data_IF_728266033714
#
_entry.id   IF_728266033714
#
_cell.length_a   1.000
_cell.length_b   1.000
_cell.length_c   1.000
_cell.angle_alpha   90.00
_cell.angle_beta   90.00
_cell.angle_gamma   90.00
#
_symmetry.space_group_name_H-M   'P 1'
#
loop_
_entity.id
_entity.type
_entity.pdbx_description
1 polymer ?
#
# COMPACT_ATOMS: atom_id res chain seq x y z
N UNK A 1 27.60 8.80 1.40
CA UNK A 1 27.29 10.07 2.05
C UNK A 1 26.27 11.41 0.85
N UNK A 2 25.79 11.31 0.10
CA UNK A 2 24.93 12.15 -0.71
C UNK A 2 23.28 11.56 -1.38
N UNK A 3 23.05 10.97 -0.34
CA UNK A 3 21.20 10.34 -0.93
C UNK A 3 20.13 11.01 -0.55
N UNK A 4 20.94 11.95 1.06
CA UNK A 4 19.92 12.95 1.55
C UNK A 4 19.40 14.20 1.08
N UNK A 5 20.13 14.70 0.07
CA UNK A 5 20.20 15.58 -1.03
C UNK A 5 19.51 15.24 -2.84
N UNK A 6 18.97 14.26 -2.79
CA UNK A 6 18.47 13.67 -3.91
C UNK A 6 17.07 14.42 -4.16
N UNK A 7 17.07 14.96 -4.96
CA UNK A 7 15.60 15.51 -5.17
C UNK A 7 14.31 14.25 -5.27
N UNK A 8 13.19 14.31 -4.78
CA UNK A 8 12.24 13.70 -5.28
C UNK A 8 11.82 13.39 -6.32
N UNK A 9 11.88 13.38 -7.40
CA UNK A 9 11.77 13.20 -8.60
C UNK A 9 13.06 12.54 -9.12
N UNK A 10 13.94 12.04 -8.60
CA UNK A 10 14.77 11.98 -8.89
C UNK A 10 15.17 10.15 -8.02
N UNK A 11 13.83 10.14 -7.27
CA UNK A 11 14.38 8.89 -6.57
C UNK A 11 13.34 7.93 -7.48
N UNK A 12 14.33 6.41 -6.86
CA UNK A 12 12.77 5.95 -7.96
C UNK A 12 11.31 5.48 -7.17
N UNK A 13 10.51 4.73 -8.24
CA UNK A 13 9.44 4.81 -7.41
C UNK A 13 9.16 4.25 -5.85
N UNK A 14 9.81 3.21 -6.00
CA UNK A 14 10.13 2.88 -4.31
C UNK A 14 10.86 3.51 -3.16
N UNK A 15 11.55 4.39 -3.68
CA UNK A 15 12.10 5.28 -2.56
C UNK A 15 11.30 6.20 -2.53
N UNK A 16 10.63 6.29 -3.07
CA UNK A 16 9.13 7.72 -3.34
C UNK A 16 8.19 7.36 -2.28
N UNK A 17 7.57 5.95 -2.57
CA UNK A 17 6.94 5.38 -1.57
C UNK A 17 7.00 4.95 0.25
N UNK A 18 8.58 4.65 0.45
CA UNK A 18 9.01 4.45 1.61
C UNK A 18 9.49 6.00 1.88
N UNK A 19 9.62 6.93 1.32
CA UNK A 19 9.77 8.24 2.12
C UNK A 19 8.03 9.03 2.43
N UNK A 20 7.40 8.95 1.35
CA UNK A 20 5.91 9.02 1.71
C UNK A 20 5.17 8.22 3.08
N UNK A 21 5.11 7.41 3.29
CA UNK A 21 4.85 6.91 4.33
C UNK A 21 5.67 6.87 5.75
N UNK A 22 7.48 7.30 5.53
CA UNK A 22 7.64 7.86 6.52
C UNK A 22 7.00 9.31 6.59
N UNK A 23 7.10 10.35 5.97
CA UNK A 23 6.33 11.48 6.39
C UNK A 23 4.92 11.16 6.81
N UNK A 24 4.46 10.65 6.46
CA UNK A 24 2.93 9.83 7.05
C UNK A 24 2.77 10.23 8.35
N UNK A 25 3.98 8.82 8.76
CA UNK A 25 4.54 8.88 10.15
C UNK A 25 4.57 9.54 10.90
N UNK A 26 5.65 10.34 10.62
CA UNK A 26 6.05 11.59 11.40
C UNK A 26 5.09 12.59 11.37
N UNK A 27 4.04 12.49 10.35
CA UNK A 27 2.64 13.58 10.70
C UNK A 27 2.15 12.99 11.75
N UNK A 28 2.34 12.07 12.31
CA UNK A 28 1.01 11.23 13.14
C UNK A 28 0.20 10.72 12.61
N UNK A 29 0.04 10.90 11.59
CA UNK A 29 -1.03 10.05 10.92
C UNK A 29 -1.33 8.72 11.47
N UNK A 30 -2.36 8.42 11.98
CA UNK A 30 -2.46 6.65 12.61
C UNK A 30 -3.29 5.93 11.66
N UNK A 31 -3.48 6.26 10.49
CA UNK A 31 -4.44 5.55 9.08
C UNK A 31 -4.00 6.32 7.86
N UNK A 32 -3.70 5.02 6.65
CA UNK A 32 -3.48 5.77 5.63
C UNK A 32 -4.81 4.87 4.83
N UNK A 33 -5.47 5.61 3.61
CA UNK A 33 -6.22 4.97 2.61
C UNK A 33 -5.42 5.14 1.32
N UNK A 34 -5.59 3.79 0.86
CA UNK A 34 -5.02 3.62 -0.39
C UNK A 34 -5.58 3.11 -1.32
N UNK A 35 -6.08 3.63 -2.75
CA UNK A 35 -6.79 3.25 -3.77
C UNK A 35 -5.86 2.97 -5.08
N UNK A 36 -5.87 1.56 -5.40
CA UNK A 36 -4.85 0.95 -6.26
C UNK A 36 -3.64 1.43 -6.46
N UNK A 37 -2.82 0.95 -5.23
CA UNK A 37 -1.86 1.37 -4.69
C UNK A 37 -0.47 0.93 -6.00
N UNK A 38 -0.42 -0.16 -6.27
CA UNK A 38 0.34 -0.95 -7.26
C UNK A 38 0.41 -0.43 -8.78
N UNK A 39 -1.11 -0.06 -9.12
CA UNK A 39 -0.97 0.70 -10.12
C UNK A 39 -0.56 1.22 -10.96
N UNK A 40 0.44 1.29 -12.22
CA UNK A 40 1.44 1.98 -12.95
C UNK A 40 2.64 1.83 -11.87
N UNK A 41 3.31 0.69 -11.31
CA UNK A 41 4.12 0.27 -10.81
C UNK A 41 4.95 -0.38 -11.15
N UNK A 42 5.94 -0.18 -11.48
CA UNK A 42 6.95 -1.71 -11.49
C UNK A 42 7.21 -2.48 -10.74
N UNK A 43 7.34 -3.58 -10.53
CA UNK A 43 7.69 -4.45 -9.99
C UNK A 43 8.60 -4.40 -8.58
N UNK A 44 9.90 -3.59 -9.17
CA UNK A 44 10.10 -2.85 -7.96
C UNK A 44 9.96 -1.98 -7.30
N UNK A 45 9.07 -1.29 -7.23
CA UNK A 45 8.21 -0.24 -6.78
C UNK A 45 7.58 -0.71 -5.61
N UNK A 46 6.65 -1.75 -6.26
CA UNK A 46 5.26 -2.27 -5.72
C UNK A 46 6.10 -2.95 -4.11
N UNK A 47 7.13 -4.09 -5.08
CA UNK A 47 7.91 -4.59 -3.53
C UNK A 47 8.06 -3.34 -2.37
N UNK A 48 9.24 -2.30 -2.87
CA UNK A 48 9.79 -1.31 -2.21
C UNK A 48 8.31 -0.77 -1.28
N UNK A 49 7.13 -0.42 -1.72
CA UNK A 49 5.53 -0.01 -1.10
C UNK A 49 5.28 -1.17 -0.52
N UNK A 50 5.20 -2.06 -0.72
CA UNK A 50 4.95 -3.39 0.75
C UNK A 50 5.96 -3.53 1.34
N UNK A 51 6.95 -3.07 1.27
CA UNK A 51 8.24 -3.37 2.57
C UNK A 51 7.73 -1.91 3.28
N UNK A 52 7.51 -0.66 2.49
CA UNK A 52 7.23 0.54 3.54
C UNK A 52 6.05 0.31 4.48
N UNK A 53 4.63 -0.52 3.57
CA UNK A 53 3.70 -0.84 4.63
C UNK A 53 3.80 -1.25 5.77
N UNK A 54 4.82 -2.67 5.39
CA UNK A 54 4.90 -3.46 6.30
C UNK A 54 5.58 -2.67 7.59
N UNK A 55 6.47 -1.94 7.30
CA UNK A 55 6.96 -1.09 8.37
C UNK A 55 6.05 0.40 9.15
N UNK A 56 4.86 0.69 8.63
CA UNK A 56 3.92 1.10 9.35
C UNK A 56 3.44 1.16 10.52
N UNK A 57 3.41 1.56 11.68
CA UNK A 57 2.98 1.00 12.62
C UNK A 57 1.46 1.38 12.89
N UNK A 58 0.91 2.77 11.64
CA UNK A 58 -0.69 2.94 11.86
C UNK A 58 -1.73 1.87 11.26
N UNK A 59 -2.61 2.01 10.60
CA UNK A 59 -3.53 1.24 9.71
C UNK A 59 -3.82 1.49 8.73
N UNK A 60 -3.64 0.60 7.91
CA UNK A 60 -3.45 0.48 6.47
C UNK A 60 -4.59 -0.10 6.11
N UNK A 61 -5.88 0.71 5.23
CA UNK A 61 -6.84 0.84 4.50
C UNK A 61 -6.83 -0.03 3.04
N UNK A 62 -6.52 -0.66 2.44
CA UNK A 62 -6.15 -0.67 0.75
C UNK A 62 -7.86 -0.85 -0.06
N UNK A 63 -8.00 -0.03 -1.05
CA UNK A 63 -8.84 -1.06 -2.25
C UNK A 63 -7.74 -1.59 -3.45
N UNK A 64 -7.79 -2.59 -3.68
CA UNK A 64 -6.89 -3.49 -4.92
C UNK A 64 -7.74 -4.54 -5.54
N UNK A 65 -7.40 -4.74 -6.67
CA UNK A 65 -7.70 -6.16 -7.43
C UNK A 65 -6.00 -6.80 -7.74
N UNK A 66 -4.91 -6.38 -7.08
CA UNK A 66 -4.15 -7.08 -7.16
C UNK A 66 -3.73 -8.46 -5.74
N UNK A 67 -3.59 -9.42 -6.67
CA UNK A 67 -3.75 -10.89 -5.83
C UNK A 67 -2.02 -10.68 -5.25
N UNK A 68 -0.87 -10.02 -5.57
CA UNK A 68 0.34 -10.33 -4.42
C UNK A 68 0.12 -9.52 -3.41
N UNK A 69 -0.31 -7.86 -3.94
CA UNK A 69 -0.26 -6.88 -2.74
C UNK A 69 -1.43 -7.33 -1.10
N UNK A 70 -2.35 -7.99 -1.65
CA UNK A 70 -3.29 -8.85 -0.83
C UNK A 70 -2.98 -9.53 0.52
N UNK A 71 -1.61 -10.12 -0.24
CA UNK A 71 -0.86 -10.92 0.84
C UNK A 71 -0.79 -10.18 2.09
N UNK A 72 -0.28 -9.21 1.95
CA UNK A 72 0.07 -8.05 3.16
C UNK A 72 -0.77 -7.75 4.26
N UNK A 73 -2.20 -8.05 3.91
CA UNK A 73 -3.14 -7.72 4.62
C UNK A 73 -3.97 -8.69 5.41
N UNK A 74 -4.44 -8.09 6.71
CA UNK A 74 -4.59 -9.71 7.57
C UNK A 74 -6.12 -9.45 7.44
N UNK A 75 -6.89 -8.46 7.44
CA UNK A 75 -8.01 -8.32 7.02
C UNK A 75 -9.05 -8.09 5.68
N UNK A 76 -10.19 -8.28 4.92
CA UNK A 76 -10.53 -8.28 4.03
C UNK A 76 -12.08 -7.58 4.19
N UNK A 77 -12.61 -7.01 3.31
CA UNK A 77 -14.07 -6.48 3.36
C UNK A 77 -14.14 -6.96 1.65
N UNK A 78 -15.11 -7.67 1.17
CA UNK A 78 -15.42 -8.53 0.16
C UNK A 78 -17.23 -7.29 -0.45
N UNK A 79 -16.73 -6.51 -1.11
CA UNK A 79 -18.34 -6.21 -1.90
C UNK A 79 -18.98 -7.16 -2.83
N UNK A 80 -19.59 -7.79 -2.46
CA UNK A 80 -20.48 -8.50 -3.34
C UNK A 80 -21.18 -7.70 -4.46
N UNK A 81 -21.60 -8.34 -5.88
CA UNK A 81 -22.39 -7.81 -7.07
C UNK A 81 -23.61 -7.51 -6.15
N UNK A 82 -24.33 -8.35 -5.41
CA UNK A 82 -25.82 -7.92 -4.65
C UNK A 82 -25.88 -6.32 -3.62
N UNK A 83 -24.52 -5.74 -3.82
CA UNK A 83 -24.36 -4.56 -2.69
C UNK A 83 -23.92 -5.17 -1.30
N UNK A 84 -24.13 -6.57 -1.09
CA UNK A 84 -24.08 -7.09 0.44
C UNK A 84 -22.15 -6.67 0.49
N UNK A 85 -21.92 -6.58 2.15
CA UNK A 85 -20.73 -6.53 2.22
C UNK A 85 -20.47 -7.29 2.87
N UNK A 86 -19.26 -8.25 3.14
CA UNK A 86 -19.07 -9.03 4.38
C UNK A 86 -17.44 -8.98 4.47
N UNK A 87 -16.79 -9.34 5.60
CA UNK A 87 -15.60 -9.64 6.33
C UNK A 87 -15.11 -11.39 6.05
N UNK A 88 -13.95 -10.76 5.46
CA UNK A 88 -13.66 -12.11 5.18
C UNK A 88 -11.93 -12.62 5.26
N UNK A 89 -11.68 -13.88 5.88
CA UNK A 89 -10.20 -13.81 6.48
C UNK A 89 -9.38 -14.04 5.41
N UNK A 90 -10.23 -14.58 3.66
CA UNK A 90 -9.19 -14.38 3.04
C UNK A 90 -9.53 -13.74 1.71
N UNK A 91 -8.49 -13.00 1.05
CA UNK A 91 -9.62 -12.40 -0.28
C UNK A 91 -9.96 -12.80 -1.21
N UNK A 92 -11.16 -12.72 -1.93
CA UNK A 92 -12.27 -13.03 -2.73
C UNK A 92 -11.72 -12.86 -3.91
N UNK A 93 -11.33 -13.28 -4.73
CA UNK A 93 -11.28 -12.77 -6.50
C UNK A 93 -12.33 -13.52 -7.34
N UNK A 94 -13.46 -12.79 -7.86
CA UNK A 94 -14.35 -13.53 -8.57
C UNK A 94 -13.73 -14.19 -10.25
N UNK A 95 -14.27 -14.72 -10.51
CA UNK A 95 -13.40 -15.27 -11.72
C UNK A 95 -14.33 -14.21 -13.06
#
# INVERSE_FOLDING_TARGET
>A
HNQAEQKFSSLSGGQQARFQVLLLELSGSTMLLLDEPTDNLDLASAESLEHALGLYEGTVISVTHDRWFTRGFTRYLIFGANGQVYESPEPVFEH
#
